data_IF_535737370113
#
_entry.id   IF_535737370113
#
_cell.length_a   1.000
_cell.length_b   1.000
_cell.length_c   1.000
_cell.angle_alpha   90.00
_cell.angle_beta   90.00
_cell.angle_gamma   90.00
#
_symmetry.space_group_name_H-M   'P 1'
#
loop_
_entity.id
_entity.type
_entity.pdbx_description
1 polymer ?
#
# COMPACT_ATOMS: atom_id res chain seq x y z
N UNK A 1 76.91 -1.11 22.92
CA UNK A 1 76.44 -0.66 24.13
C UNK A 1 74.94 -0.97 25.30
N UNK A 2 75.40 -1.03 26.83
CA UNK A 2 74.23 -1.97 27.28
C UNK A 2 73.20 -0.92 28.10
N UNK A 3 72.37 -1.33 27.98
CA UNK A 3 70.93 -0.47 28.89
C UNK A 3 71.51 -0.58 30.12
N UNK A 4 70.84 0.76 31.10
CA UNK A 4 69.44 1.07 31.25
C UNK A 4 69.27 2.17 32.18
N UNK A 5 67.83 2.50 32.83
CA UNK A 5 67.18 3.26 33.83
C UNK A 5 66.99 4.87 33.65
N UNK A 6 65.77 4.92 34.20
CA UNK A 6 65.12 4.69 34.76
C UNK A 6 64.09 6.28 35.16
N UNK A 7 62.72 6.90 35.50
CA UNK A 7 61.72 7.53 36.31
C UNK A 7 62.47 8.86 36.65
N UNK A 8 61.84 10.21 36.52
CA UNK A 8 61.21 11.10 37.72
C UNK A 8 59.83 11.84 37.30
N UNK A 9 59.06 12.11 38.11
CA UNK A 9 57.87 11.85 38.17
C UNK A 9 57.67 13.62 38.60
N UNK A 10 56.96 14.15 37.67
CA UNK A 10 56.66 15.61 38.21
C UNK A 10 55.53 16.29 38.11
N UNK A 11 54.66 16.59 39.28
CA UNK A 11 53.37 16.84 39.69
C UNK A 11 52.45 17.76 38.51
N UNK A 12 51.16 17.30 38.75
CA UNK A 12 49.45 17.28 38.33
C UNK A 12 49.76 18.69 38.65
N UNK A 13 49.88 20.40 38.14
CA UNK A 13 48.85 21.21 38.84
C UNK A 13 47.85 21.70 37.35
N UNK A 14 46.72 21.67 38.12
CA UNK A 14 45.56 22.61 36.97
C UNK A 14 45.83 23.48 36.74
N UNK A 15 46.12 23.86 35.52
CA UNK A 15 45.41 25.34 34.79
C UNK A 15 43.97 25.14 34.32
N UNK A 16 42.96 25.21 34.47
CA UNK A 16 41.54 25.66 34.46
C UNK A 16 41.81 26.33 32.71
N UNK A 17 41.68 25.35 31.79
CA UNK A 17 41.41 26.06 30.49
C UNK A 17 40.15 26.29 30.51
N UNK A 18 40.10 27.45 30.00
CA UNK A 18 38.82 27.98 29.00
C UNK A 18 38.40 26.94 28.33
N UNK A 19 37.62 26.09 28.37
CA UNK A 19 36.63 25.35 27.37
C UNK A 19 35.35 26.56 27.01
N UNK A 20 35.18 27.03 26.39
CA UNK A 20 34.26 27.84 25.11
C UNK A 20 33.04 26.45 24.98
N UNK A 21 32.50 26.49 25.44
CA UNK A 21 31.56 25.26 24.98
C UNK A 21 30.64 26.46 23.92
N UNK A 22 31.01 26.37 23.25
CA UNK A 22 30.47 26.76 21.87
C UNK A 22 29.05 25.63 21.53
N UNK A 23 28.16 26.32 21.98
CA UNK A 23 26.72 25.70 22.17
C UNK A 23 26.15 25.85 20.47
N UNK A 24 26.26 24.69 19.66
CA UNK A 24 25.92 24.85 18.37
C UNK A 24 24.27 25.39 18.55
N UNK A 25 23.58 26.45 18.24
CA UNK A 25 22.45 26.72 18.22
C UNK A 25 21.85 26.50 16.87
N UNK A 26 21.53 25.22 16.76
CA UNK A 26 20.39 25.01 15.33
C UNK A 26 19.40 25.87 15.39
N UNK A 27 19.27 26.27 14.19
CA UNK A 27 18.23 27.91 14.08
C UNK A 27 16.77 26.88 13.50
N UNK A 28 15.74 27.13 14.34
CA UNK A 28 14.59 26.10 13.92
C UNK A 28 13.85 27.27 12.81
N UNK A 29 13.75 26.22 11.91
CA UNK A 29 12.88 27.40 10.87
C UNK A 29 11.71 27.55 10.75
N UNK A 30 10.93 28.32 10.41
CA UNK A 30 9.18 28.22 10.20
C UNK A 30 9.12 27.01 9.10
N UNK A 31 7.96 26.01 9.32
CA UNK A 31 7.51 25.26 7.98
C UNK A 31 7.15 26.06 6.68
N UNK A 32 7.70 25.98 5.91
CA UNK A 32 7.10 26.80 4.62
C UNK A 32 5.69 25.95 4.30
N UNK A 33 4.43 26.67 5.25
CA UNK A 33 3.37 26.05 5.16
C UNK A 33 1.83 27.54 5.05
N UNK A 34 0.67 27.06 4.43
CA UNK A 34 -0.23 27.88 3.90
C UNK A 34 -0.75 28.67 5.58
N UNK A 35 -0.58 28.23 6.78
CA UNK A 35 -1.31 28.51 7.89
C UNK A 35 0.27 29.39 9.02
N UNK A 36 1.01 29.25 8.60
CA UNK A 36 2.47 29.99 8.95
C UNK A 36 2.55 30.98 8.23
N UNK A 37 2.21 31.17 7.20
CA UNK A 37 1.06 32.52 6.07
C UNK A 37 -0.03 33.25 6.61
N UNK A 38 -0.76 32.41 7.15
CA UNK A 38 -2.07 33.19 7.97
C UNK A 38 -1.44 33.49 8.91
N UNK A 39 -0.52 32.72 9.87
CA UNK A 39 -0.31 33.78 11.30
C UNK A 39 0.67 34.97 10.95
N UNK A 40 1.57 34.86 9.93
CA UNK A 40 1.97 36.34 9.82
C UNK A 40 1.27 37.26 9.55
N UNK A 41 0.14 36.89 9.14
CA UNK A 41 -1.35 38.19 8.29
C UNK A 41 -2.15 38.50 9.07
N UNK A 42 -2.53 39.74 9.47
CA UNK A 42 -3.77 40.05 10.68
C UNK A 42 -5.36 39.79 9.65
N UNK A 43 -5.57 38.93 10.92
CA UNK A 43 -7.01 38.38 9.95
C UNK A 43 -8.17 39.47 9.69
N UNK A 44 -8.24 40.47 9.74
CA UNK A 44 -9.41 41.52 9.20
C UNK A 44 -8.22 42.79 8.96
N UNK A 45 -8.27 43.20 7.78
CA UNK A 45 -7.85 44.36 7.19
C UNK A 45 -8.49 45.72 7.52
N UNK A 46 -7.75 46.41 8.56
CA UNK A 46 -7.83 47.67 9.26
C UNK A 46 -8.23 48.82 7.77
N UNK A 47 -9.28 48.58 7.14
CA UNK A 47 -9.77 50.06 6.18
C UNK A 47 -10.39 51.29 7.03
N UNK A 48 -9.61 52.36 6.93
CA UNK A 48 -9.87 53.41 7.41
C UNK A 48 -11.20 54.14 7.42
N UNK A 49 -12.55 53.95 7.31
CA UNK A 49 -13.72 54.44 7.04
C UNK A 49 -14.62 53.50 8.43
N UNK A 50 -15.53 54.18 8.50
CA UNK A 50 -16.56 54.26 9.53
C UNK A 50 -17.54 53.20 9.69
N UNK A 51 -17.97 52.33 8.36
CA UNK A 51 -18.79 51.51 7.99
C UNK A 51 -18.56 50.82 6.60
N UNK A 52 -18.41 49.38 6.91
CA UNK A 52 -18.59 48.38 6.40
C UNK A 52 -17.75 47.23 6.87
N UNK A 53 -18.31 45.53 7.02
CA UNK A 53 -17.63 44.40 7.12
C UNK A 53 -15.92 44.70 6.82
N UNK A 54 -15.37 44.50 8.07
CA UNK A 54 -13.68 44.59 7.58
C UNK A 54 -13.46 43.38 6.61
N UNK A 55 -12.97 42.93 5.32
CA UNK A 55 -12.96 42.33 4.99
C UNK A 55 -11.37 41.32 5.26
N UNK A 56 -11.61 40.31 5.14
CA UNK A 56 -10.16 38.75 5.54
C UNK A 56 -9.47 39.39 4.60
N UNK A 57 -8.07 39.30 5.23
CA UNK A 57 -6.68 39.28 4.79
C UNK A 57 -7.09 38.07 3.62
N UNK A 58 -6.09 38.34 2.16
CA UNK A 58 -5.36 37.52 1.34
C UNK A 58 -5.23 36.15 1.86
N UNK A 59 -4.00 36.29 2.80
CA UNK A 59 -3.68 34.53 3.70
C UNK A 59 -4.77 33.91 3.99
N UNK A 60 -5.49 34.39 4.87
CA UNK A 60 -6.68 33.79 5.84
C UNK A 60 -7.73 33.81 4.91
N UNK A 61 -8.06 33.78 3.64
CA UNK A 61 -8.88 33.57 2.73
C UNK A 61 -8.52 32.44 1.50
N UNK A 62 -7.15 32.45 1.75
CA UNK A 62 -6.77 31.07 0.74
C UNK A 62 -6.49 30.21 1.65
N UNK A 63 -5.98 30.18 3.15
CA UNK A 63 -5.76 29.33 3.75
C UNK A 63 -6.96 28.67 4.31
N UNK A 64 -8.11 29.28 5.06
CA UNK A 64 -9.13 29.51 4.80
C UNK A 64 -9.79 28.24 3.61
N UNK A 65 -10.08 28.55 2.43
CA UNK A 65 -10.01 27.85 1.33
C UNK A 65 -9.32 26.72 1.22
N UNK A 66 -7.96 26.37 1.15
CA UNK A 66 -7.34 25.61 1.11
C UNK A 66 -7.77 24.15 2.65
N UNK A 67 -7.80 24.80 3.87
CA UNK A 67 -8.62 24.03 4.42
C UNK A 67 -10.02 23.48 4.53
N UNK A 68 -10.68 24.53 4.13
CA UNK A 68 -12.31 23.88 3.30
C UNK A 68 -12.18 23.02 2.47
N UNK A 69 -11.07 22.67 1.88
CA UNK A 69 -10.71 21.93 0.50
C UNK A 69 -10.57 20.39 0.68
N UNK A 70 -9.44 20.38 1.74
CA UNK A 70 -8.81 19.25 2.22
C UNK A 70 -9.55 18.86 3.03
N UNK A 71 -10.49 19.00 4.23
CA UNK A 71 -10.93 18.89 4.93
C UNK A 71 -12.87 18.15 4.44
N UNK A 72 -12.88 18.37 3.16
CA UNK A 72 -14.17 18.31 2.80
C UNK A 72 -13.83 17.03 2.28
N UNK A 73 -12.42 16.95 1.10
CA UNK A 73 -12.26 16.05 0.77
C UNK A 73 -12.13 14.80 2.09
N UNK A 74 -11.20 14.64 2.69
CA UNK A 74 -10.88 14.15 3.70
C UNK A 74 -12.00 13.76 4.42
N UNK A 75 -13.35 14.68 4.65
CA UNK A 75 -14.78 13.68 5.29
C UNK A 75 -15.24 13.43 4.45
N UNK A 76 -15.01 13.46 3.15
CA UNK A 76 -15.91 12.78 1.55
C UNK A 76 -15.51 11.25 1.45
N UNK A 77 -14.05 11.33 1.65
CA UNK A 77 -13.33 9.73 2.08
C UNK A 77 -13.54 9.08 3.42
N UNK A 78 -13.80 9.75 4.23
CA UNK A 78 -14.04 9.09 5.47
C UNK A 78 -15.52 8.33 5.37
N UNK A 79 -16.27 9.30 4.94
CA UNK A 79 -17.98 8.88 4.73
C UNK A 79 -18.28 7.68 3.30
N UNK A 80 -17.42 7.66 2.81
CA UNK A 80 -17.32 7.13 1.04
C UNK A 80 -17.02 5.42 2.08
N UNK A 81 -15.76 5.73 2.83
CA UNK A 81 -15.11 4.38 3.54
C UNK A 81 -16.52 3.76 4.79
N UNK A 82 -16.94 4.76 5.21
CA UNK A 82 -17.91 4.10 6.06
C UNK A 82 -19.34 3.95 5.21
N UNK A 83 -19.72 3.98 4.22
CA UNK A 83 -20.32 3.51 3.37
C UNK A 83 -20.78 2.13 3.30
N UNK A 84 -21.73 1.61 4.85
CA UNK A 84 -22.00 0.52 4.79
C UNK A 84 -22.96 -0.55 3.72
N UNK A 85 -22.67 -1.20 2.92
CA UNK A 85 -23.91 -2.18 2.35
C UNK A 85 -24.69 -2.88 3.31
N UNK A 86 -24.46 -2.76 4.53
CA UNK A 86 -25.43 -4.04 5.46
C UNK A 86 -25.40 -3.30 7.01
N UNK A 87 -26.24 -2.11 7.22
CA UNK A 87 -27.10 -2.36 8.93
C UNK A 87 -26.21 -2.20 9.96
N UNK A 88 -24.76 -2.84 10.10
CA UNK A 88 -24.17 -2.80 11.35
C UNK A 88 -22.82 -1.62 11.40
N UNK A 89 -22.17 -1.11 12.26
CA UNK A 89 -21.20 -0.65 12.73
C UNK A 89 -20.18 -1.63 12.82
N UNK A 90 -19.74 -2.46 11.41
CA UNK A 90 -18.59 -2.96 11.11
C UNK A 90 -18.09 -2.42 10.24
N UNK A 91 -16.98 -1.46 10.02
CA UNK A 91 -16.34 -0.59 9.61
C UNK A 91 -15.40 -1.29 8.11
N UNK A 92 -16.63 -2.28 7.67
CA UNK A 92 -16.14 -2.69 6.14
C UNK A 92 -15.28 -3.84 6.30
N UNK A 93 -15.02 -4.20 7.66
CA UNK A 93 -12.92 -4.77 7.95
C UNK A 93 -13.42 -6.23 7.06
N UNK A 94 -12.57 -6.49 6.35
CA UNK A 94 -12.18 -7.99 5.65
C UNK A 94 -12.07 -8.85 7.16
N UNK A 95 -13.12 -9.98 6.87
CA UNK A 95 -13.08 -11.22 7.32
C UNK A 95 -11.42 -11.91 8.07
N UNK A 96 -10.37 -11.93 7.18
CA UNK A 96 -9.21 -12.43 7.05
C UNK A 96 -8.39 -11.70 6.30
N UNK A 97 -7.57 -11.66 6.52
CA UNK A 97 -6.16 -11.27 5.94
C UNK A 97 -4.94 -11.77 6.04
N UNK A 98 -4.45 -11.67 5.11
CA UNK A 98 -3.08 -12.64 4.64
C UNK A 98 -1.76 -12.39 5.80
N UNK A 99 -0.90 -12.89 5.76
CA UNK A 99 0.35 -12.30 6.61
C UNK A 99 0.77 -11.45 6.40
N UNK A 100 1.25 -11.48 4.53
CA UNK A 100 1.60 -10.41 4.10
C UNK A 100 1.07 -8.91 4.34
N UNK A 101 -0.32 -9.27 3.81
CA UNK A 101 -0.89 -7.99 4.37
C UNK A 101 -0.90 -7.28 5.41
N UNK A 102 -1.28 -8.27 6.33
CA UNK A 102 -0.82 -7.83 7.91
C UNK A 102 0.36 -6.69 8.29
N UNK A 103 1.65 -7.42 7.77
CA UNK A 103 2.84 -7.27 7.63
C UNK A 103 2.46 -5.24 7.37
N UNK A 104 1.73 -5.38 6.34
CA UNK A 104 1.71 -4.27 5.09
C UNK A 104 1.30 -3.23 6.35
N UNK A 105 0.06 -3.63 6.81
CA UNK A 105 -0.42 -2.94 7.46
C UNK A 105 0.10 -2.46 8.65
N UNK A 106 0.75 -3.06 9.66
CA UNK A 106 1.85 -2.57 10.62
C UNK A 106 2.97 -1.61 9.76
N UNK A 107 3.41 -2.08 9.08
CA UNK A 107 4.21 -1.24 8.11
C UNK A 107 4.07 0.36 7.87
N UNK A 108 2.42 0.43 7.25
CA UNK A 108 1.28 1.59 6.77
C UNK A 108 1.52 2.25 8.21
N UNK A 109 0.81 1.54 9.14
CA UNK A 109 0.67 2.36 10.63
C UNK A 109 1.93 3.16 10.92
N UNK A 110 3.28 2.89 10.66
CA UNK A 110 4.74 3.29 11.04
C UNK A 110 5.05 4.60 10.20
N UNK A 111 4.70 4.53 8.92
CA UNK A 111 5.09 5.38 7.78
C UNK A 111 3.75 6.45 8.22
N UNK A 112 2.54 6.25 8.33
CA UNK A 112 1.49 7.37 8.31
C UNK A 112 2.19 8.11 9.56
N UNK A 113 2.31 7.74 10.85
CA UNK A 113 2.95 8.13 12.05
C UNK A 113 4.46 9.25 11.86
N UNK A 114 5.47 8.39 10.93
CA UNK A 114 6.22 9.07 10.21
C UNK A 114 6.04 10.65 9.52
N UNK A 115 5.39 10.66 8.91
CA UNK A 115 5.35 11.52 7.88
C UNK A 115 3.98 12.28 7.76
N UNK A 116 3.98 12.56 9.31
CA UNK A 116 2.52 13.52 9.69
C UNK A 116 3.45 14.70 10.23
N UNK A 117 4.06 15.64 9.07
CA UNK A 117 4.56 16.35 9.78
C UNK A 117 4.07 17.63 10.42
N UNK A 118 2.61 18.08 9.99
CA UNK A 118 1.72 18.61 10.15
C UNK A 118 1.47 18.84 11.87
N UNK A 119 1.30 17.46 12.30
CA UNK A 119 1.48 17.08 13.83
C UNK A 119 2.05 18.01 14.55
N UNK A 120 3.74 17.58 13.92
CA UNK A 120 4.58 18.36 14.92
C UNK A 120 4.39 19.61 14.61
N UNK A 121 4.57 20.12 13.78
CA UNK A 121 5.21 21.13 13.58
C UNK A 121 3.71 22.63 14.27
N UNK A 122 2.40 21.76 14.25
CA UNK A 122 1.58 22.62 14.78
C UNK A 122 2.35 22.67 16.41
N UNK A 123 2.29 21.74 16.93
CA UNK A 123 2.47 21.65 18.59
C UNK A 123 4.29 22.42 18.84
N UNK A 124 5.12 22.66 17.83
CA UNK A 124 6.42 23.12 17.76
C UNK A 124 6.31 24.66 17.96
N UNK A 125 5.06 24.81 17.03
CA UNK A 125 4.94 26.42 16.33
C UNK A 125 4.16 26.85 17.63
N UNK A 126 3.24 26.61 17.91
CA UNK A 126 2.25 26.74 19.68
C UNK A 126 3.59 27.17 20.60
N UNK A 127 3.79 26.08 21.30
CA UNK A 127 5.20 26.27 22.06
C UNK A 127 6.02 27.21 21.96
N UNK A 128 6.60 27.07 20.90
CA UNK A 128 7.96 28.10 20.39
C UNK A 128 7.79 29.26 20.72
N UNK A 129 6.13 29.89 19.80
CA UNK A 129 5.70 30.84 20.68
C UNK A 129 5.43 31.29 21.53
N UNK A 130 4.46 30.69 22.40
CA UNK A 130 4.00 31.03 24.17
C UNK A 130 5.18 31.16 24.49
N UNK A 131 6.32 30.00 24.76
CA UNK A 131 6.84 30.07 25.93
C UNK A 131 8.08 30.86 25.73
N UNK A 132 8.71 31.21 24.38
CA UNK A 132 10.17 31.93 24.57
C UNK A 132 9.93 33.03 25.35
N UNK A 133 11.21 33.01 26.38
CA UNK A 133 11.11 34.22 27.50
C UNK A 133 11.93 35.23 27.25
N UNK A 134 12.58 35.55 25.95
CA UNK A 134 13.01 37.03 25.61
C UNK A 134 11.23 37.83 24.56
N UNK A 135 11.05 38.74 25.47
CA UNK A 135 10.52 40.02 25.08
C UNK A 135 9.54 39.00 24.02
N UNK A 136 8.38 38.24 23.92
CA UNK A 136 7.70 37.57 22.61
C UNK A 136 8.21 37.81 21.21
N UNK A 137 8.82 36.72 20.84
CA UNK A 137 9.16 36.27 19.46
C UNK A 137 8.24 36.55 18.70
N UNK A 138 7.19 36.05 19.34
CA UNK A 138 5.93 36.32 18.23
C UNK A 138 5.29 37.64 18.18
N UNK A 139 5.63 38.62 19.06
CA UNK A 139 5.30 40.55 18.82
C UNK A 139 6.23 40.79 17.92
N UNK A 140 7.51 40.04 17.85
CA UNK A 140 9.05 40.60 16.94
C UNK A 140 8.32 40.15 15.57
N UNK A 141 7.98 39.02 15.47
CA UNK A 141 7.33 38.42 14.28
C UNK A 141 6.22 39.09 13.77
N UNK A 142 5.12 39.94 14.26
CA UNK A 142 4.32 40.13 13.53
C UNK A 142 4.25 41.95 13.84
N UNK A 143 5.23 41.88 14.00
CA UNK A 143 5.55 43.83 14.54
C UNK A 143 4.84 44.78 15.37
N UNK A 144 4.64 44.05 16.30
CA UNK A 144 3.08 44.73 16.95
C UNK A 144 3.53 45.07 18.39
N UNK A 145 3.46 46.81 18.01
CA UNK A 145 3.35 47.83 19.00
C UNK A 145 2.88 47.68 20.22
N UNK A 146 3.47 47.12 21.43
CA UNK A 146 3.05 46.68 22.82
C UNK A 146 1.78 47.20 23.81
N UNK A 147 0.96 48.07 23.28
CA UNK A 147 -0.14 48.90 23.39
C UNK A 147 -1.30 48.73 23.95
N UNK A 148 -2.01 47.79 22.77
CA UNK A 148 -2.98 46.97 22.59
C UNK A 148 -3.32 46.46 23.47
N UNK A 149 -5.02 46.34 24.27
CA UNK A 149 -4.88 45.82 25.66
C UNK A 149 -5.57 44.61 25.77
N UNK A 150 -5.47 43.49 25.02
CA UNK A 150 -5.82 42.36 25.06
C UNK A 150 -4.80 40.83 24.35
N UNK A 151 -4.05 40.94 24.61
CA UNK A 151 -2.37 40.64 24.08
C UNK A 151 -2.74 38.88 23.70
N UNK A 152 -3.49 38.24 24.98
CA UNK A 152 -4.34 36.73 25.31
C UNK A 152 -4.88 36.63 23.64
N UNK A 153 -6.07 37.86 23.62
CA UNK A 153 -7.27 37.88 22.03
C UNK A 153 -6.33 37.81 21.02
N UNK A 154 -5.20 38.31 20.41
CA UNK A 154 -4.43 38.52 19.27
C UNK A 154 -3.34 37.04 19.35
N UNK A 155 -2.94 36.52 20.45
CA UNK A 155 -1.95 35.18 20.33
C UNK A 155 -3.32 33.70 20.14
N UNK A 156 -4.28 33.91 20.46
CA UNK A 156 -5.25 33.14 20.34
C UNK A 156 -5.57 33.07 18.97
N UNK A 157 -5.58 34.37 18.33
CA UNK A 157 -6.40 34.22 16.94
C UNK A 157 -5.49 34.35 15.73
N UNK A 158 -4.63 34.22 16.04
CA UNK A 158 -2.81 34.28 14.95
C UNK A 158 -2.30 33.52 15.26
N UNK A 159 -2.21 32.70 16.68
CA UNK A 159 -1.30 32.20 16.83
C UNK A 159 -2.04 30.35 16.80
N UNK A 160 -2.91 30.58 18.15
CA UNK A 160 -3.25 29.23 18.26
C UNK A 160 -4.31 28.57 17.09
N UNK A 161 -5.03 29.14 16.48
CA UNK A 161 -6.13 28.98 15.83
C UNK A 161 -5.50 28.21 14.17
N UNK A 162 -4.47 29.37 13.77
CA UNK A 162 -3.96 28.39 12.57
C UNK A 162 -3.24 26.80 12.85
N UNK A 163 -2.97 26.66 14.17
CA UNK A 163 -2.02 25.55 14.31
C UNK A 163 -3.17 24.61 14.28
N UNK A 164 -4.51 25.17 15.68
CA UNK A 164 -5.71 24.19 15.77
C UNK A 164 -6.30 23.78 14.17
N UNK A 165 -6.16 24.32 13.43
CA UNK A 165 -6.84 24.10 11.98
C UNK A 165 -6.09 22.89 11.34
N UNK A 166 -4.66 23.39 11.33
CA UNK A 166 -3.37 22.47 11.56
C UNK A 166 -3.61 20.67 11.49
N UNK A 167 -3.43 20.87 12.54
CA UNK A 167 -3.53 20.04 13.60
C UNK A 167 -4.87 19.11 13.38
N UNK A 168 -6.07 19.65 13.02
CA UNK A 168 -7.56 18.84 13.18
C UNK A 168 -7.05 18.55 12.40
N UNK A 169 -6.80 19.04 10.68
CA UNK A 169 -6.35 18.28 9.11
C UNK A 169 -5.73 16.77 9.47
N UNK A 170 -4.73 17.05 9.87
CA UNK A 170 -3.63 16.18 10.47
C UNK A 170 -4.28 14.79 11.21
N UNK A 171 -4.99 15.24 12.05
CA UNK A 171 -6.01 14.21 12.74
C UNK A 171 -7.19 13.79 12.03
N UNK A 172 -7.94 14.50 11.36
CA UNK A 172 -8.42 13.89 9.98
C UNK A 172 -8.02 12.76 9.45
N UNK A 173 -6.63 13.30 8.88
CA UNK A 173 -5.82 12.26 7.87
C UNK A 173 -5.64 11.16 8.38
N UNK A 174 -4.98 10.88 9.57
CA UNK A 174 -4.80 10.03 10.41
C UNK A 174 -6.08 8.84 10.68
N UNK A 175 -7.00 10.00 10.93
CA UNK A 175 -8.16 9.05 11.48
C UNK A 175 -8.64 8.37 9.85
N UNK A 176 -8.50 8.39 8.70
CA UNK A 176 -8.73 8.06 7.39
C UNK A 176 -7.81 6.96 6.87
N UNK A 177 -6.64 7.72 7.13
CA UNK A 177 -5.33 6.52 6.85
C UNK A 177 -5.77 4.81 7.65
N UNK A 178 -6.16 5.71 9.02
CA UNK A 178 -6.28 4.32 9.68
C UNK A 178 -7.65 3.39 9.23
N UNK A 179 -8.29 3.77 8.94
CA UNK A 179 -10.03 3.37 8.56
C UNK A 179 -9.38 2.35 6.88
N UNK A 180 -8.51 2.75 6.14
CA UNK A 180 -7.78 2.20 5.22
C UNK A 180 -6.91 1.22 5.52
N UNK A 181 -6.44 1.45 6.38
CA UNK A 181 -5.41 0.12 6.85
C UNK A 181 -6.14 -0.82 7.19
N UNK A 182 -7.94 -0.79 7.91
CA UNK A 182 -7.87 -2.15 8.69
C UNK A 182 -9.12 -2.33 7.31
N UNK A 183 -9.21 -1.87 6.49
CA UNK A 183 -10.14 -2.23 5.67
C UNK A 183 -9.57 -2.93 4.43
N UNK A 184 -8.29 -3.09 4.03
CA UNK A 184 -7.48 -3.32 2.99
C UNK A 184 -7.61 -5.30 3.51
N UNK A 185 -7.82 -5.36 2.80
CA UNK A 185 -7.66 -6.99 2.24
C UNK A 185 -6.27 -7.59 1.89
N UNK A 186 -6.27 -6.53 0.28
CA UNK A 186 -4.84 -6.75 -0.38
C UNK A 186 -3.84 -5.49 -0.24
N UNK A 187 -2.14 -6.19 -0.19
CA UNK A 187 -1.50 -5.10 -0.32
C UNK A 187 -1.19 -4.16 -1.39
N UNK A 188 -1.39 -4.16 -2.50
CA UNK A 188 -1.11 -3.48 -3.56
C UNK A 188 -2.36 -2.46 -3.39
N UNK A 189 -3.72 -2.54 -2.63
CA UNK A 189 -4.30 -2.12 -2.40
C UNK A 189 -4.31 -1.03 -0.88
N UNK A 190 -3.76 -1.41 -0.20
CA UNK A 190 -3.48 -0.93 0.80
C UNK A 190 -2.67 0.32 0.56
N UNK A 191 -0.98 0.02 -0.04
CA UNK A 191 -0.47 1.19 -0.69
C UNK A 191 -0.99 2.35 -1.30
N UNK A 192 -1.63 1.47 -2.20
CA UNK A 192 -1.93 2.62 -3.39
C UNK A 192 -3.06 3.42 -2.88
N UNK A 193 -4.01 3.41 -1.91
CA UNK A 193 -5.07 4.14 -1.59
C UNK A 193 -4.28 5.08 -0.15
N UNK A 194 -3.11 3.94 0.64
CA UNK A 194 -2.36 5.76 1.61
C UNK A 194 -1.77 6.32 0.57
N UNK A 195 -1.08 5.96 -0.59
CA UNK A 195 -0.15 7.04 -1.23
C UNK A 195 -1.69 8.03 -1.94
N UNK A 196 -2.34 7.66 -2.24
CA UNK A 196 -3.28 8.54 -2.63
C UNK A 196 -4.27 9.35 -1.57
N UNK A 197 -3.77 9.26 -0.25
CA UNK A 197 -4.28 9.97 1.10
C UNK A 197 -3.36 11.10 1.29
N UNK A 198 -1.81 10.04 1.02
CA UNK A 198 -0.64 11.23 0.99
C UNK A 198 -0.48 12.46 0.06
N UNK A 199 -0.87 12.21 -1.23
CA UNK A 199 -1.18 13.68 -1.89
C UNK A 199 -2.56 14.21 -1.19
N UNK A 200 -3.40 13.75 -0.91
CA UNK A 200 -4.36 15.00 -0.55
C UNK A 200 -3.90 15.42 1.10
N UNK A 201 -3.24 15.05 1.53
CA UNK A 201 -2.41 15.25 3.00
C UNK A 201 -1.74 16.86 2.02
N UNK A 202 -0.97 16.89 1.30
CA UNK A 202 0.18 17.76 0.59
C UNK A 202 -0.63 19.21 -0.47
N UNK A 203 -2.43 19.06 -0.22
CA UNK A 203 -2.72 19.76 -0.86
C UNK A 203 -2.57 21.59 -0.49
N UNK A 204 -1.94 21.86 1.19
CA UNK A 204 -1.91 22.85 1.13
C UNK A 204 -0.51 23.58 1.37
N UNK A 205 0.91 22.55 0.99
CA UNK A 205 2.00 22.94 0.70
C UNK A 205 1.97 23.52 -0.89
N UNK A 206 1.12 22.86 -1.39
CA UNK A 206 0.65 23.28 -2.90
C UNK A 206 0.24 24.31 -2.95
N UNK A 207 -0.71 25.35 -2.80
CA UNK A 207 -1.08 26.41 -1.77
C UNK A 207 0.16 27.23 -1.58
N UNK A 208 1.24 27.24 -0.74
CA UNK A 208 2.08 27.33 0.20
C UNK A 208 2.78 27.45 -1.16
N UNK A 209 3.60 26.96 -2.48
CA UNK A 209 4.18 26.95 -3.04
C UNK A 209 3.89 27.92 -4.13
N UNK A 210 1.89 27.80 -4.95
CA UNK A 210 1.63 28.88 -5.17
C UNK A 210 1.54 30.60 -5.11
N UNK A 211 1.65 30.60 -3.78
CA UNK A 211 1.72 31.81 -2.66
C UNK A 211 3.09 32.46 -3.19
N UNK A 212 4.29 31.84 -2.91
CA UNK A 212 5.73 31.81 -3.54
C UNK A 212 5.57 32.29 -4.20
N UNK A 213 5.07 31.81 -5.43
CA UNK A 213 5.42 32.55 -6.84
C UNK A 213 4.74 33.59 -7.04
N UNK A 214 4.04 33.85 -6.25
CA UNK A 214 2.76 34.98 -6.46
C UNK A 214 2.25 35.17 -7.47
N UNK A 215 1.35 33.46 -7.73
CA UNK A 215 0.14 33.39 -8.56
C UNK A 215 -1.23 33.96 -7.68
N UNK A 216 -1.05 33.69 -6.44
CA UNK A 216 -2.33 34.15 -5.55
C UNK A 216 -2.14 35.64 -5.15
N UNK A 217 -1.12 36.02 -5.54
CA UNK A 217 -1.03 37.74 -5.55
C UNK A 217 0.20 38.05 -4.96
N UNK A 218 0.59 39.64 -5.18
CA UNK A 218 1.32 39.76 -4.78
C UNK A 218 2.17 40.33 -3.12
N UNK A 219 0.91 40.24 -2.22
CA UNK A 219 1.20 40.56 -1.16
C UNK A 219 1.35 39.24 -0.23
N UNK A 220 0.70 38.29 -0.95
CA UNK A 220 0.73 36.96 -0.62
C UNK A 220 2.20 36.53 -0.80
N UNK A 221 3.09 36.63 -1.59
CA UNK A 221 4.49 36.35 -2.10
C UNK A 221 5.23 36.77 -1.41
N UNK A 222 4.65 37.98 -0.76
CA UNK A 222 5.94 39.34 -0.38
C UNK A 222 5.72 38.17 1.71
N UNK A 223 4.40 38.01 1.79
CA UNK A 223 4.43 37.08 3.34
C UNK A 223 5.27 35.54 3.17
N UNK A 224 4.57 34.81 1.96
CA UNK A 224 5.62 33.83 2.05
C UNK A 224 7.11 33.63 2.42
N UNK A 225 7.84 35.00 1.21
CA UNK A 225 9.00 35.01 1.11
C UNK A 225 9.81 35.79 2.33
N UNK A 226 8.61 36.55 3.05
CA UNK A 226 9.14 36.64 4.43
C UNK A 226 9.26 35.67 5.32
N UNK A 227 8.45 34.86 5.20
CA UNK A 227 8.19 33.17 6.17
C UNK A 227 9.69 32.24 5.87
N UNK A 228 9.98 32.77 4.61
CA UNK A 228 11.34 31.74 4.19
C UNK A 228 12.79 32.21 4.99
N UNK A 229 12.38 33.71 5.02
CA UNK A 229 13.72 34.44 5.38
C UNK A 229 13.95 34.21 6.83
N UNK A 230 12.69 34.02 7.65
CA UNK A 230 12.85 34.32 9.37
C UNK A 230 13.38 32.90 9.95
N UNK A 231 14.63 33.20 10.84
CA UNK A 231 15.63 32.22 11.02
C UNK A 231 15.31 32.30 12.63
N UNK A 232 14.82 31.42 13.16
CA UNK A 232 14.32 31.50 14.80
C UNK A 232 15.84 31.38 15.53
N UNK A 233 16.17 32.13 16.09
CA UNK A 233 17.30 31.62 17.41
C UNK A 233 16.65 31.55 18.63
N UNK A 234 17.43 30.23 19.46
CA UNK A 234 16.98 29.85 20.56
C UNK A 234 17.88 30.35 21.40
N UNK A 235 17.87 30.95 22.82
CA UNK A 235 18.30 31.73 23.83
C UNK A 235 19.26 30.79 24.52
N UNK A 236 20.37 30.92 24.62
CA UNK A 236 21.36 29.66 25.37
C UNK A 236 20.78 29.51 26.85
N UNK A 237 19.77 29.96 27.50
CA UNK A 237 19.13 29.14 28.80
C UNK A 237 17.82 28.17 28.31
N UNK A 238 17.67 27.97 26.82
CA UNK A 238 16.48 26.96 26.91
C UNK A 238 16.86 25.53 26.59
N UNK A 239 18.61 25.19 27.31
CA UNK A 239 19.09 24.20 26.41
C UNK A 239 18.27 22.99 27.14
N UNK A 240 17.57 23.31 28.55
CA UNK A 240 17.33 21.99 29.82
C UNK A 240 15.62 22.05 29.88
N UNK A 241 15.12 23.16 29.00
CA UNK A 241 13.37 23.20 29.00
C UNK A 241 13.03 22.22 27.35
N UNK A 242 13.89 22.10 26.41
CA UNK A 242 13.74 21.28 25.15
C UNK A 242 13.15 19.97 25.28
N UNK A 243 13.51 18.88 26.49
CA UNK A 243 13.28 17.62 27.00
C UNK A 243 12.01 17.44 27.37
N UNK A 244 10.73 18.77 27.89
CA UNK A 244 9.47 18.62 27.99
C UNK A 244 8.30 18.57 27.20
N UNK A 245 9.01 19.52 25.99
CA UNK A 245 7.56 19.34 24.65
C UNK A 245 8.12 18.36 23.87
N UNK A 246 9.66 17.81 23.50
CA UNK A 246 9.99 16.66 22.85
C UNK A 246 9.39 15.55 23.64
N UNK A 247 9.15 15.48 24.80
CA UNK A 247 8.22 14.64 25.56
C UNK A 247 7.21 14.64 24.86
N UNK A 248 6.78 15.35 25.37
CA UNK A 248 4.99 15.66 24.96
C UNK A 248 4.18 15.37 23.83
N UNK A 249 5.30 16.10 22.61
CA UNK A 249 4.94 15.40 21.45
C UNK A 249 5.00 14.03 21.45
N UNK A 250 6.28 13.74 21.27
CA UNK A 250 6.70 11.96 21.41
C UNK A 250 5.36 11.27 22.31
N UNK A 251 5.12 12.00 23.73
CA UNK A 251 3.80 10.82 24.35
C UNK A 251 2.55 11.20 23.45
N UNK A 252 2.26 11.83 22.21
CA UNK A 252 1.17 12.48 21.64
C UNK A 252 1.58 11.00 20.24
N UNK A 253 2.59 11.13 20.00
CA UNK A 253 3.26 9.91 18.92
C UNK A 253 2.82 8.72 19.45
N UNK A 254 3.04 8.37 20.37
CA UNK A 254 3.00 7.33 20.63
C UNK A 254 1.60 6.84 21.96
N UNK A 255 0.79 7.81 21.76
CA UNK A 255 -1.17 7.74 21.95
C UNK A 255 -1.72 7.25 20.81
N UNK A 256 -1.47 8.16 19.83
CA UNK A 256 -1.26 8.06 17.86
C UNK A 256 -1.26 6.54 18.09
N UNK A 257 0.00 5.99 17.92
CA UNK A 257 0.90 4.67 17.60
C UNK A 257 0.30 3.50 18.72
N UNK A 258 -0.13 3.86 19.55
CA UNK A 258 -1.02 2.90 20.85
C UNK A 258 -2.41 2.58 20.16
N UNK A 259 -3.47 3.91 20.01
CA UNK A 259 -4.39 3.78 19.67
C UNK A 259 -4.68 2.98 18.62
N UNK A 260 -4.04 3.33 17.56
CA UNK A 260 -3.90 2.47 16.08
C UNK A 260 -3.39 1.30 16.16
N UNK A 261 -2.51 0.75 16.96
CA UNK A 261 -1.72 -0.67 17.39
C UNK A 261 -2.60 -1.74 18.23
N UNK A 262 -3.69 -1.12 18.99
CA UNK A 262 -4.55 -1.74 19.86
C UNK A 262 -5.55 -1.91 18.77
N UNK A 263 -6.09 -0.50 17.79
CA UNK A 263 -7.62 -0.92 17.23
C UNK A 263 -7.14 -2.46 16.44
N UNK A 264 -5.65 -2.02 15.75
CA UNK A 264 -5.59 -2.96 14.73
C UNK A 264 -5.20 -4.51 15.57
N UNK A 265 -4.61 -4.50 16.87
CA UNK A 265 -4.95 -5.69 17.49
C UNK A 265 -5.81 -6.62 17.97
N UNK A 266 -7.46 -5.53 18.40
CA UNK A 266 -7.85 -6.22 18.36
C UNK A 266 -9.04 -6.77 17.12
N UNK A 267 -8.63 -6.13 16.33
CA UNK A 267 -9.49 -6.39 14.81
C UNK A 267 -8.44 -7.59 14.55
N UNK A 268 -7.02 -8.24 14.68
CA UNK A 268 -6.78 -9.18 14.53
C UNK A 268 -7.20 -9.82 15.45
N UNK A 269 -7.46 -9.71 16.56
CA UNK A 269 -7.54 -10.73 17.32
C UNK A 269 -9.36 -11.65 17.04
N UNK A 270 -10.24 -10.58 16.08
CA UNK A 270 -11.19 -10.50 16.20
C UNK A 270 -11.46 -11.94 15.08
N UNK A 271 -10.47 -12.03 14.02
CA UNK A 271 -10.45 -12.08 12.69
C UNK A 271 -9.79 -13.31 13.07
N UNK A 272 -8.72 -13.67 13.98
CA UNK A 272 -8.42 -14.87 14.38
C UNK A 272 -9.13 -15.61 14.88
N UNK A 273 -10.18 -15.13 15.90
CA UNK A 273 -11.04 -15.95 16.31
C UNK A 273 -12.54 -16.67 15.68
N UNK A 274 -12.60 -16.09 14.40
CA UNK A 274 -13.76 -16.49 13.76
C UNK A 274 -14.98 -15.17 14.20
N UNK A 275 -14.71 -13.91 15.16
CA UNK A 275 -15.82 -13.55 15.56
C UNK A 275 -16.53 -12.41 14.23
N UNK A 276 -15.68 -12.32 13.49
CA UNK A 276 -16.62 -11.31 11.90
C UNK A 276 -17.09 -12.45 11.28
N UNK A 277 -16.66 -13.45 11.28
CA UNK A 277 -17.06 -14.55 10.42
C UNK A 277 -18.32 -15.28 10.98
N UNK A 278 -18.32 -15.44 12.19
CA UNK A 278 -20.13 -15.89 13.18
C UNK A 278 -20.82 -14.43 12.76
N UNK A 279 -19.95 -13.48 12.56
CA UNK A 279 -21.44 -12.31 12.86
C UNK A 279 -22.16 -12.02 11.52
N UNK A 280 -20.87 -12.30 10.25
CA UNK A 280 -21.66 -12.20 8.93
C UNK A 280 -22.34 -13.51 8.12
N UNK A 281 -22.13 -14.44 9.10
CA UNK A 281 -22.57 -15.87 8.47
C UNK A 281 -22.81 -16.83 9.91
N UNK A 282 -24.15 -15.86 10.78
CA UNK A 282 -24.64 -16.77 11.84
C UNK A 282 -25.20 -17.86 11.14
N UNK A 283 -26.26 -18.36 10.42
CA UNK A 283 -26.59 -19.65 9.70
C UNK A 283 -25.50 -20.89 9.60
N UNK A 284 -24.94 -20.43 8.52
CA UNK A 284 -23.39 -21.14 8.05
C UNK A 284 -22.81 -21.76 9.62
N UNK A 285 -22.42 -20.60 10.00
CA UNK A 285 -21.81 -21.24 11.29
C UNK A 285 -21.93 -21.90 12.79
N UNK A 286 -23.33 -21.89 12.80
CA UNK A 286 -24.49 -23.11 13.77
C UNK A 286 -23.76 -23.91 14.32
N UNK A 287 -23.17 -24.73 13.53
CA UNK A 287 -22.80 -26.02 14.04
C UNK A 287 -21.64 -26.52 13.83
N UNK A 288 -20.68 -25.47 12.85
CA UNK A 288 -19.57 -25.74 12.43
C UNK A 288 -18.13 -25.19 14.23
N UNK A 289 -17.57 -26.19 14.04
CA UNK A 289 -16.78 -26.16 15.22
C UNK A 289 -15.56 -25.33 14.47
N UNK A 290 -14.95 -25.59 13.72
CA UNK A 290 -13.75 -25.03 13.07
C UNK A 290 -14.63 -23.93 11.68
N UNK A 291 -14.57 -22.69 11.99
CA UNK A 291 -14.97 -21.71 11.38
C UNK A 291 -13.59 -20.66 10.41
N UNK A 292 -12.42 -21.40 10.95
CA UNK A 292 -10.89 -20.73 10.35
C UNK A 292 -10.68 -21.48 9.24
N UNK A 293 -11.57 -22.56 8.31
CA UNK A 293 -11.65 -22.35 6.68
C UNK A 293 -12.52 -21.67 5.92
N UNK A 294 -13.59 -21.35 6.51
CA UNK A 294 -14.72 -20.59 5.85
C UNK A 294 -13.54 -18.91 5.07
N UNK A 295 -13.66 -18.93 4.00
CA UNK A 295 -13.29 -17.68 3.17
C UNK A 295 -11.47 -17.90 3.33
N UNK A 296 -11.03 -18.91 3.38
CA UNK A 296 -9.29 -19.11 3.40
C UNK A 296 -8.64 -19.18 2.19
N UNK A 297 -9.72 -18.62 0.80
CA UNK A 297 -9.06 -19.00 -0.47
C UNK A 297 -8.98 -20.06 -1.06
N UNK A 298 -9.52 -21.31 -0.42
CA UNK A 298 -9.69 -22.58 -0.73
C UNK A 298 -11.02 -23.13 -0.48
N UNK A 299 -11.75 -23.60 -2.00
CA UNK A 299 -13.30 -24.33 -1.62
C UNK A 299 -13.04 -25.35 -0.92
N UNK A 300 -14.32 -25.09 0.22
CA UNK A 300 -14.22 -26.34 1.50
C UNK A 300 -15.72 -26.71 1.10
N UNK A 301 -15.73 -27.74 0.72
CA UNK A 301 -17.39 -28.78 0.17
C UNK A 301 -18.36 -28.49 1.45
N UNK A 302 -17.61 -28.74 2.91
CA UNK A 302 -18.58 -28.23 3.91
C UNK A 302 -18.95 -26.81 3.79
N UNK A 303 -18.51 -25.85 3.43
CA UNK A 303 -18.86 -24.57 3.20
C UNK A 303 -19.53 -24.22 1.84
N UNK A 304 -19.37 -24.90 0.77
CA UNK A 304 -19.84 -24.94 -0.15
C UNK A 304 -21.50 -25.03 -0.34
N UNK A 305 -22.11 -23.90 0.15
CA UNK A 305 -23.74 -23.84 -0.19
C UNK A 305 -24.45 -22.50 -0.36
N UNK A 306 -24.97 -21.72 -0.06
CA UNK A 306 -26.00 -21.03 -0.24
C UNK A 306 -25.40 -20.15 1.00
N UNK A 307 -25.86 -20.58 2.15
CA UNK A 307 -26.10 -19.90 3.02
C UNK A 307 -24.44 -19.58 3.63
N UNK A 308 -23.47 -20.01 3.33
CA UNK A 308 -22.40 -19.82 3.61
C UNK A 308 -21.48 -19.38 2.55
N UNK A 309 -22.66 -18.43 1.12
CA UNK A 309 -21.86 -18.06 0.12
C UNK A 309 -21.13 -18.28 -0.80
N UNK A 310 -21.08 -19.54 -0.55
CA UNK A 310 -19.92 -20.69 -1.62
C UNK A 310 -18.44 -20.59 -0.93
N UNK A 311 -18.78 -20.68 0.23
CA UNK A 311 -17.00 -20.53 0.78
C UNK A 311 -16.89 -19.34 0.66
N UNK A 312 -17.55 -18.44 1.10
CA UNK A 312 -17.00 -16.73 0.85
C UNK A 312 -16.76 -16.28 -0.54
N UNK A 313 -16.82 -16.91 -1.88
CA UNK A 313 -16.87 -16.55 -3.00
C UNK A 313 -15.34 -18.02 -3.68
N UNK A 314 -15.01 -18.47 -2.93
CA UNK A 314 -14.01 -19.32 -2.70
C UNK A 314 -14.62 -20.36 -3.37
N UNK A 315 -15.60 -20.95 -3.65
CA UNK A 315 -15.99 -22.04 -4.44
C UNK A 315 -16.71 -22.01 -5.59
N UNK A 316 -17.23 -20.13 -6.11
CA UNK A 316 -18.05 -20.34 -7.20
C UNK A 316 -17.23 -20.27 -8.26
N UNK A 317 -16.02 -20.43 -8.40
CA UNK A 317 -14.78 -21.01 -9.60
C UNK A 317 -15.47 -22.30 -9.77
N UNK A 318 -15.29 -23.09 -8.99
CA UNK A 318 -15.14 -24.47 -9.13
C UNK A 318 -16.80 -25.00 -9.09
N UNK A 319 -17.58 -24.30 -8.92
CA UNK A 319 -18.98 -24.48 -9.07
C UNK A 319 -19.06 -24.00 -10.64
N UNK A 320 -18.97 -23.33 -11.59
CA UNK A 320 -18.55 -22.87 -12.72
C UNK A 320 -17.83 -23.66 -13.17
N UNK A 321 -16.81 -24.38 -13.10
CA UNK A 321 -16.12 -25.52 -14.19
C UNK A 321 -16.70 -27.00 -13.81
N UNK A 322 -17.05 -27.34 -12.72
CA UNK A 322 -17.27 -28.42 -12.37
C UNK A 322 -18.61 -28.78 -11.29
N UNK A 323 -19.65 -28.97 -11.83
CA UNK A 323 -21.61 -28.73 -11.55
C UNK A 323 -21.83 -29.53 -11.00
N UNK A 324 -21.33 -30.72 -11.72
CA UNK A 324 -21.46 -31.90 -11.47
C UNK A 324 -20.55 -32.87 -10.71
N UNK A 325 -19.27 -32.21 -10.12
CA UNK A 325 -17.95 -33.14 -9.30
C UNK A 325 -18.54 -32.96 -7.90
N UNK A 326 -18.90 -33.94 -6.94
CA UNK A 326 -18.62 -34.00 -5.76
C UNK A 326 -18.06 -34.79 -5.01
N UNK A 327 -17.05 -34.12 -4.62
CA UNK A 327 -15.43 -34.50 -3.97
C UNK A 327 -15.76 -33.85 -2.66
N UNK A 328 -15.00 -34.48 -1.92
CA UNK A 328 -14.96 -34.10 -0.51
C UNK A 328 -13.84 -32.88 -0.42
N UNK A 329 -13.17 -32.59 -1.07
CA UNK A 329 -12.24 -31.50 -1.10
C UNK A 329 -11.70 -31.05 -2.65
N UNK A 330 -12.90 -30.29 -2.70
CA UNK A 330 -13.07 -29.50 -4.15
C UNK A 330 -11.52 -28.98 -4.16
N UNK A 331 -10.96 -28.18 -3.77
CA UNK A 331 -9.79 -27.54 -3.93
C UNK A 331 -8.42 -28.53 -4.42
N UNK A 332 -8.88 -30.12 -4.11
CA UNK A 332 -7.70 -31.00 -4.78
C UNK A 332 -8.22 -30.83 -6.41
N UNK A 333 -8.95 -30.54 -6.60
CA UNK A 333 -9.58 -30.76 -8.52
C UNK A 333 -8.73 -29.52 -9.38
N UNK A 334 -8.07 -29.81 -10.37
CA UNK A 334 -7.24 -29.09 -10.68
C UNK A 334 -5.57 -28.65 -9.85
N UNK A 335 -5.42 -29.28 -8.66
CA UNK A 335 -4.16 -28.83 -7.83
C UNK A 335 -2.85 -29.29 -8.94
N UNK A 336 -2.72 -29.97 -10.13
CA UNK A 336 -1.52 -30.55 -10.41
C UNK A 336 -1.30 -31.77 -10.12
N UNK A 337 -2.19 -32.77 -8.37
CA UNK A 337 -1.70 -34.01 -8.68
C UNK A 337 -2.75 -34.80 -9.04
N UNK A 338 -2.30 -35.95 -9.53
CA UNK A 338 -3.35 -37.07 -9.99
C UNK A 338 -3.81 -37.57 -8.62
N UNK A 339 -5.14 -37.17 -8.24
CA UNK A 339 -5.71 -37.95 -7.43
C UNK A 339 -6.72 -38.62 -8.35
N UNK A 340 -5.93 -40.13 -8.09
CA UNK A 340 -6.80 -41.07 -8.88
C UNK A 340 -7.88 -42.20 -8.02
N UNK A 341 -8.40 -41.95 -6.69
CA UNK A 341 -8.63 -42.14 -5.35
C UNK A 341 -9.96 -40.87 -4.92
N UNK A 342 -11.09 -41.83 -4.38
CA UNK A 342 -11.96 -40.93 -4.11
C UNK A 342 -13.09 -40.21 -4.46
N UNK A 343 -12.92 -40.19 -5.70
CA UNK A 343 -14.01 -39.85 -6.80
C UNK A 343 -13.62 -38.24 -7.58
N UNK A 344 -12.92 -38.13 -7.46
CA UNK A 344 -11.31 -36.95 -7.45
C UNK A 344 -11.53 -37.21 -9.56
N UNK A 345 -11.12 -38.46 -10.00
CA UNK A 345 -10.61 -39.23 -11.65
C UNK A 345 -11.72 -39.47 -12.13
N UNK A 346 -13.31 -38.68 -12.15
CA UNK A 346 -14.40 -39.00 -12.69
C UNK A 346 -14.60 -37.88 -13.79
N UNK A 347 -15.45 -38.58 -14.93
CA UNK A 347 -15.86 -37.27 -15.87
C UNK A 347 -16.59 -36.12 -15.51
N UNK A 348 -17.43 -36.34 -14.47
CA UNK A 348 -17.81 -35.42 -14.01
C UNK A 348 -16.84 -33.89 -13.24
N UNK A 349 -15.73 -34.12 -12.78
CA UNK A 349 -14.71 -33.65 -12.27
C UNK A 349 -13.50 -33.29 -13.37
N UNK A 350 -13.70 -33.88 -14.67
CA UNK A 350 -12.77 -33.38 -15.66
C UNK A 350 -11.41 -34.31 -15.29
N UNK A 351 -11.71 -35.42 -14.81
CA UNK A 351 -10.51 -36.23 -14.59
C UNK A 351 -9.37 -35.61 -13.55
N UNK A 352 -9.88 -34.87 -12.40
CA UNK A 352 -9.22 -34.38 -11.25
C UNK A 352 -8.99 -32.94 -11.84
N UNK A 353 -9.52 -32.05 -13.01
CA UNK A 353 -9.25 -30.93 -13.34
C UNK A 353 -8.34 -31.19 -14.81
N UNK A 354 -8.14 -32.35 -15.18
CA UNK A 354 -6.94 -32.94 -15.98
C UNK A 354 -5.77 -33.50 -15.62
N UNK A 355 -5.87 -33.15 -14.19
CA UNK A 355 -4.42 -33.86 -13.53
C UNK A 355 -4.15 -35.27 -13.49
N UNK A 356 -4.67 -36.17 -13.81
CA UNK A 356 -5.17 -37.21 -14.10
C UNK A 356 -4.63 -38.39 -15.64
N UNK A 357 -4.88 -37.15 -16.31
CA UNK A 357 -5.03 -37.21 -17.57
C UNK A 357 -3.40 -37.46 -17.45
N UNK A 358 -2.77 -38.59 -17.85
CA UNK A 358 -1.38 -38.27 -18.52
C UNK A 358 -1.49 -38.81 -19.61
N UNK A 359 -1.17 -36.88 -20.33
CA UNK A 359 -1.26 -36.84 -21.89
C UNK A 359 0.03 -36.86 -22.55
N UNK A 360 0.11 -38.62 -22.71
CA UNK A 360 0.88 -38.93 -23.78
C UNK A 360 0.60 -38.10 -25.15
N UNK A 361 1.46 -37.87 -26.01
CA UNK A 361 1.06 -37.79 -27.65
C UNK A 361 0.02 -38.66 -28.12
N UNK A 362 -0.21 -39.24 -28.05
CA UNK A 362 -1.24 -40.56 -28.65
C UNK A 362 -2.59 -40.10 -27.61
N UNK A 363 -2.70 -39.73 -26.72
CA UNK A 363 -4.24 -39.03 -25.94
C UNK A 363 -4.47 -38.01 -26.44
N UNK A 364 -3.47 -37.07 -26.90
CA UNK A 364 -4.03 -35.65 -27.84
C UNK A 364 -4.84 -36.08 -29.26
N UNK A 365 -3.71 -36.65 -29.78
CA UNK A 365 -4.25 -37.62 -31.15
C UNK A 365 -5.57 -38.00 -31.14
N UNK A 366 -6.14 -38.73 -29.84
CA UNK A 366 -7.52 -39.27 -29.61
C UNK A 366 -8.42 -38.73 -29.47
N UNK A 367 -8.07 -36.72 -28.94
CA UNK A 367 -8.72 -36.06 -28.63
C UNK A 367 -9.45 -35.97 -30.18
N UNK A 368 -8.74 -35.41 -30.72
CA UNK A 368 -8.55 -35.01 -32.52
C UNK A 368 -9.35 -36.08 -33.26
N UNK A 369 -8.90 -37.07 -32.84
CA UNK A 369 -10.11 -38.25 -33.59
C UNK A 369 -11.44 -37.77 -34.07
N UNK A 370 -12.24 -37.46 -33.43
CA UNK A 370 -13.22 -37.02 -32.92
C UNK A 370 -13.90 -35.77 -33.89
N UNK A 371 -12.96 -34.98 -34.54
CA UNK A 371 -12.92 -34.09 -35.08
C UNK A 371 -12.55 -34.10 -36.85
N UNK A 372 -11.73 -34.80 -37.13
CA UNK A 372 -11.38 -35.52 -38.26
C UNK A 372 -10.55 -36.76 -38.30
N UNK A 373 -10.93 -37.52 -39.22
CA UNK A 373 -10.26 -38.98 -39.54
C UNK A 373 -8.88 -38.52 -39.95
N UNK A 374 -8.65 -37.72 -40.67
CA UNK A 374 -7.59 -37.43 -42.05
C UNK A 374 -6.56 -37.14 -41.17
N UNK A 375 -7.02 -35.88 -39.77
CA UNK A 375 -5.60 -35.38 -38.76
C UNK A 375 -5.43 -36.40 -38.12
N UNK A 376 -6.12 -37.57 -37.58
CA UNK A 376 -5.89 -38.43 -36.78
C UNK A 376 -4.47 -39.37 -37.47
N UNK A 377 -4.90 -39.81 -38.57
CA UNK A 377 -3.81 -40.79 -38.78
C UNK A 377 -2.29 -40.05 -39.29
N UNK A 378 -2.14 -38.50 -39.35
CA UNK A 378 -1.29 -37.56 -39.24
C UNK A 378 -0.17 -37.89 -38.31
N UNK A 379 -1.59 -37.33 -37.28
CA UNK A 379 -1.26 -37.29 -35.86
C UNK A 379 0.00 -37.96 -35.41
N UNK A 380 -0.88 -39.15 -35.08
CA UNK A 380 -0.29 -40.62 -35.24
C UNK A 380 0.93 -41.06 -35.60
N UNK A 381 1.28 -40.91 -37.04
CA UNK A 381 2.26 -41.19 -37.46
C UNK A 381 3.60 -40.29 -37.06
N UNK A 382 3.61 -39.09 -36.59
CA UNK A 382 4.53 -38.37 -35.78
C UNK A 382 5.01 -38.52 -34.46
N UNK A 383 3.58 -39.70 -33.70
CA UNK A 383 4.43 -40.00 -32.25
C UNK A 383 5.16 -40.80 -32.06
N UNK A 384 6.79 -40.77 -32.20
CA UNK A 384 7.44 -42.13 -31.65
C UNK A 384 7.30 -42.68 -30.13
N UNK A 385 7.23 -44.21 -29.64
CA UNK A 385 6.62 -44.15 -28.36
C UNK A 385 7.77 -44.85 -28.01
N UNK A 386 8.50 -43.91 -27.12
CA UNK A 386 9.30 -44.02 -25.87
C UNK A 386 8.90 -43.33 -24.43
N UNK A 387 8.52 -44.91 -24.03
CA UNK A 387 7.96 -45.01 -22.47
C UNK A 387 8.81 -44.02 -21.44
N UNK A 388 8.22 -43.22 -21.49
CA UNK A 388 9.24 -42.11 -20.48
C UNK A 388 9.12 -42.69 -19.01
N UNK A 389 9.53 -43.36 -18.11
CA UNK A 389 9.62 -43.92 -17.20
C UNK A 389 10.05 -42.58 -16.01
N UNK A 390 10.11 -41.34 -16.05
CA UNK A 390 10.92 -40.49 -15.36
C UNK A 390 9.91 -39.57 -14.91
N UNK A 391 9.83 -39.95 -13.32
CA UNK A 391 8.57 -38.64 -12.58
C UNK A 391 8.65 -37.64 -12.76
N UNK A 392 8.13 -36.47 -12.41
CA UNK A 392 8.45 -35.05 -12.50
C UNK A 392 9.60 -34.61 -11.52
N UNK A 393 10.84 -34.06 -11.99
CA UNK A 393 11.88 -33.30 -11.61
C UNK A 393 11.21 -32.32 -10.82
N UNK A 394 11.26 -32.27 -8.88
CA UNK A 394 11.11 -31.53 -8.34
C UNK A 394 11.85 -29.98 -8.18
N UNK A 395 11.45 -29.03 -8.77
CA UNK A 395 11.96 -27.59 -8.64
C UNK A 395 11.03 -26.32 -7.57
N UNK A 396 12.33 -26.18 -6.72
CA UNK A 396 11.08 -25.59 -5.75
C UNK A 396 10.98 -24.26 -5.73
N UNK A 397 10.17 -23.92 -6.98
CA UNK A 397 9.60 -22.39 -7.39
C UNK A 397 8.29 -22.90 -7.94
N UNK A 398 7.23 -22.45 -7.13
CA UNK A 398 6.26 -22.77 -7.53
C UNK A 398 5.30 -21.91 -8.75
N UNK A 399 6.00 -22.55 -10.04
CA UNK A 399 5.44 -22.62 -11.23
C UNK A 399 5.51 -23.89 -11.64
N UNK A 400 4.73 -24.51 -12.11
CA UNK A 400 4.58 -25.94 -13.08
C UNK A 400 4.02 -25.76 -14.68
N UNK A 401 5.67 -26.29 -15.47
CA UNK A 401 5.42 -25.96 -16.40
C UNK A 401 4.50 -27.11 -17.51
N UNK A 402 3.95 -27.30 -18.26
CA UNK A 402 3.61 -28.23 -19.13
C UNK A 402 4.74 -28.29 -20.22
N UNK A 403 5.33 -29.31 -20.01
CA UNK A 403 6.47 -29.72 -21.25
C UNK A 403 5.71 -29.85 -22.71
N UNK A 404 5.77 -29.27 -23.99
CA UNK A 404 5.60 -29.45 -25.01
C UNK A 404 6.56 -29.73 -26.07
N UNK A 405 6.85 -30.85 -26.20
CA UNK A 405 8.22 -31.59 -27.11
C UNK A 405 7.79 -31.75 -28.24
N UNK A 406 8.11 -31.13 -29.48
CA UNK A 406 8.09 -31.22 -30.77
C UNK A 406 9.62 -32.14 -31.43
N UNK A 407 9.31 -33.44 -31.39
CA UNK A 407 10.55 -33.91 -32.36
C UNK A 407 11.38 -33.13 -33.72
N UNK A 408 11.88 -33.89 -34.16
CA UNK A 408 12.44 -33.27 -35.54
C UNK A 408 12.26 -33.53 -37.13
N UNK A 409 11.01 -34.37 -36.86
CA UNK A 409 10.66 -35.10 -37.79
C UNK A 409 9.44 -34.04 -38.81
N UNK A 410 8.39 -33.40 -37.80
CA UNK A 410 7.83 -32.15 -37.92
C UNK A 410 7.27 -31.12 -37.29
N UNK A 411 8.20 -31.19 -37.17
CA UNK A 411 7.88 -29.26 -36.04
C UNK A 411 6.52 -28.36 -36.73
N UNK A 412 6.59 -28.19 -37.96
CA UNK A 412 5.28 -27.06 -38.62
C UNK A 412 3.74 -27.51 -37.68
N UNK A 413 3.60 -29.27 -38.28
CA UNK A 413 2.29 -29.52 -37.38
C UNK A 413 2.14 -29.31 -36.03
N UNK A 414 3.57 -29.55 -35.63
CA UNK A 414 2.96 -29.59 -33.91
C UNK A 414 2.81 -28.07 -33.74
N UNK A 415 3.67 -27.11 -34.21
CA UNK A 415 3.27 -25.51 -34.20
C UNK A 415 2.04 -25.31 -34.50
N UNK A 416 0.87 -25.75 -35.35
CA UNK A 416 0.00 -25.40 -35.86
C UNK A 416 -1.28 -25.91 -35.14
N UNK A 417 -1.02 -26.93 -34.50
CA UNK A 417 -1.77 -27.63 -33.61
C UNK A 417 -1.93 -26.68 -32.08
N UNK A 418 -0.61 -26.27 -31.98
CA UNK A 418 -0.30 -25.56 -30.50
C UNK A 418 -1.10 -24.33 -31.01
N UNK A 419 -1.16 -23.67 -32.29
CA UNK A 419 -1.58 -22.47 -32.63
C UNK A 419 -3.53 -22.61 -32.52
N UNK A 420 -3.75 -23.28 -33.10
CA UNK A 420 -4.99 -23.98 -33.48
C UNK A 420 -5.77 -23.95 -31.80
N UNK A 421 -4.95 -24.69 -30.86
CA UNK A 421 -5.62 -25.22 -29.58
C UNK A 421 -4.86 -23.65 -28.49
N UNK A 422 -4.35 -22.85 -29.03
CA UNK A 422 -4.77 -21.65 -28.20
C UNK A 422 -3.40 -22.01 -26.97
N UNK A 423 -2.42 -22.65 -27.34
CA UNK A 423 -1.48 -22.75 -26.56
C UNK A 423 -0.39 -22.11 -26.57
N UNK A 424 -0.27 -21.81 -27.93
CA UNK A 424 0.76 -21.14 -28.17
C UNK A 424 -0.05 -19.66 -29.09
N UNK A 425 0.69 -18.10 -28.79
CA UNK A 425 0.16 -17.26 -29.45
C UNK A 425 0.97 -16.76 -29.99
N UNK A 426 0.73 -16.26 -31.44
CA UNK A 426 2.33 -16.11 -33.03
C UNK A 426 1.30 -14.52 -33.02
N UNK A 427 2.50 -13.69 -33.38
CA UNK A 427 1.73 -12.62 -34.01
C UNK A 427 1.68 -12.25 -35.20
N UNK A 428 1.60 -13.26 -35.94
CA UNK A 428 2.11 -13.50 -37.81
C UNK A 428 1.44 -14.90 -37.96
N UNK A 429 0.49 -14.90 -39.18
CA UNK A 429 0.00 -16.30 -39.54
C UNK A 429 1.33 -17.17 -39.95
N UNK A 430 1.84 -18.36 -39.54
CA UNK A 430 2.92 -18.93 -40.39
C UNK A 430 2.68 -19.38 -41.17
N UNK A 431 1.56 -19.30 -41.97
CA UNK A 431 0.54 -20.36 -43.66
C UNK A 431 1.61 -20.73 -44.40
N UNK A 432 2.30 -19.19 -44.51
CA UNK A 432 3.04 -19.81 -46.23
C UNK A 432 4.61 -20.69 -45.81
N UNK A 433 4.20 -21.76 -44.98
CA UNK A 433 5.90 -22.40 -44.73
C UNK A 433 5.38 -24.10 -45.34
N UNK A 434 4.86 -24.39 -46.30
CA UNK A 434 4.70 -25.27 -47.12
C UNK A 434 5.08 -25.97 -48.10
N UNK A 435 6.94 -25.78 -48.18
CA UNK A 435 8.46 -26.07 -48.81
C UNK A 435 9.37 -26.13 -47.83
N UNK A 436 9.33 -27.78 -47.51
CA UNK A 436 10.32 -28.16 -46.29
C UNK A 436 11.73 -27.68 -46.79
N UNK A 437 12.94 -27.09 -46.02
CA UNK A 437 13.83 -27.16 -45.79
C UNK A 437 14.64 -26.15 -45.33
N UNK A 438 14.05 -25.01 -45.08
CA UNK A 438 14.74 -23.48 -44.78
C UNK A 438 14.28 -23.45 -43.08
N UNK A 439 15.62 -23.82 -42.50
CA UNK A 439 16.12 -23.76 -41.07
C UNK A 439 16.20 -22.33 -40.45
N UNK A 440 16.36 -21.27 -42.01
CA UNK A 440 16.99 -19.70 -41.62
C UNK A 440 15.44 -19.01 -41.22
N UNK A 441 14.47 -19.59 -41.51
CA UNK A 441 13.31 -19.00 -41.16
C UNK A 441 12.51 -19.55 -40.11
N UNK A 442 12.38 -20.85 -39.76
CA UNK A 442 12.21 -21.11 -38.14
C UNK A 442 12.75 -20.57 -37.07
N UNK A 443 13.88 -19.72 -37.26
CA UNK A 443 14.34 -19.17 -35.98
C UNK A 443 13.85 -17.71 -36.12
N UNK A 444 12.74 -17.08 -37.17
CA UNK A 444 11.68 -16.04 -37.02
C UNK A 444 10.70 -16.33 -36.15
N UNK A 445 9.77 -17.53 -37.03
CA UNK A 445 8.49 -18.24 -35.93
C UNK A 445 9.04 -18.21 -34.04
N UNK A 446 9.65 -18.86 -33.92
CA UNK A 446 10.64 -18.66 -32.60
C UNK A 446 10.79 -17.28 -31.40
N UNK A 447 10.67 -16.09 -32.11
CA UNK A 447 11.00 -14.78 -31.59
C UNK A 447 9.80 -14.29 -31.92
N UNK A 448 8.46 -14.79 -32.06
CA UNK A 448 7.24 -13.78 -32.22
C UNK A 448 6.22 -14.79 -31.76
N UNK A 449 6.31 -16.03 -31.39
CA UNK A 449 5.39 -17.19 -30.68
C UNK A 449 5.62 -17.06 -28.91
N UNK A 450 4.65 -16.38 -28.34
CA UNK A 450 4.26 -16.77 -26.90
C UNK A 450 3.73 -17.66 -26.36
N UNK A 451 4.26 -18.63 -25.72
CA UNK A 451 3.37 -19.73 -24.78
C UNK A 451 2.89 -19.04 -24.06
N UNK A 452 1.55 -19.63 -23.62
CA UNK A 452 0.55 -19.26 -22.17
C UNK A 452 1.29 -19.63 -21.07
N UNK A 453 1.17 -18.71 -20.10
CA UNK A 453 1.21 -19.19 -18.86
C UNK A 453 0.79 -20.96 -18.22
N UNK A 454 2.00 -21.04 -17.56
CA UNK A 454 2.52 -22.20 -17.44
C UNK A 454 2.64 -23.29 -18.35
N UNK A 455 2.98 -23.12 -19.56
CA UNK A 455 3.01 -23.91 -20.67
C UNK A 455 4.87 -23.70 -20.71
N UNK A 456 5.92 -24.87 -20.51
CA UNK A 456 6.76 -24.56 -21.52
C UNK A 456 6.93 -25.26 -22.88
N UNK A 457 7.15 -24.57 -23.87
CA UNK A 457 7.35 -25.23 -25.44
C UNK A 457 8.71 -25.42 -26.03
N UNK A 458 9.15 -26.54 -26.33
CA UNK A 458 10.60 -26.86 -26.55
C UNK A 458 10.47 -27.22 -28.33
N UNK A 459 11.21 -27.04 -28.77
CA UNK A 459 11.86 -27.02 -30.91
C UNK A 459 13.10 -27.86 -30.38
N UNK A 460 12.92 -29.01 -31.20
CA UNK A 460 14.19 -30.03 -30.97
C UNK A 460 15.31 -30.16 -29.34
N UNK A 461 15.08 -29.94 -28.03
CA UNK A 461 15.63 -29.92 -27.08
C UNK A 461 15.84 -27.90 -26.59
N UNK A 462 15.38 -27.49 -27.51
CA UNK A 462 15.37 -25.60 -27.69
C UNK A 462 14.58 -25.15 -26.67
N UNK A 463 14.39 -24.81 -25.25
CA UNK A 463 13.10 -24.23 -24.70
C UNK A 463 13.48 -22.57 -24.45
#
# INVERSE_FOLDING_TARGET
>A
MSNPQELEEGNFEENEGEKLKQTVTIPHHLEPDIYNVMMLSPILIEEREIFKLKPLAKAWEVGLFAFSMQFVIGILLILNLLKNEYGAMDLNVPLRVSGTVRCGQIFTIFLSLMMQTDVSSAIWNVWFLRYSESTSQWKKLLQEDSQSGNTLHIWLRRILFPNLLKFLQAALILCATWIIIIQSDDFVDLITNFTALFIVSSIDDVFFIMADQGVLGSDLSKSAKTLSDIELNCGEKLSFLPSAMTLIAAIMYICFALVMFLGLGVIAHRQDSGTYIRKRYPVCTRDVKDVSKLGDGKCHAEFNNENCNFDHGDCEIFNLMYPNCDVKNPYNVGDGHCDASEGYNVTECDYDGGDCLSLSCIDICDLVAEIDAKSYSDCVSSCDEEETTDPPVNDTNSNYYYWLRCGSIDQACCMDCAQQHGILTCIDDCDDIADGNNAILYTACKTNCRAKPNFIFCLNNDC
#
